data_IF_191374797783
#
_entry.id   IF_191374797783
#
_cell.length_a   1.000
_cell.length_b   1.000
_cell.length_c   1.000
_cell.angle_alpha   90.00
_cell.angle_beta   90.00
_cell.angle_gamma   90.00
#
_symmetry.space_group_name_H-M   'P 1'
#
loop_
_entity.id
_entity.type
_entity.pdbx_description
1 polymer ?
#
# COMPACT_ATOMS: atom_id res chain seq x y z
N UNK A 1 3.27 -18.61 -25.76
CA UNK A 1 3.44 -19.10 -24.11
C UNK A 1 3.96 -18.16 -23.52
N UNK A 2 3.18 -17.91 -22.30
CA UNK A 2 2.96 -16.60 -21.98
C UNK A 2 4.15 -16.29 -20.74
N UNK A 3 4.94 -15.74 -21.11
CA UNK A 3 6.10 -14.66 -20.32
C UNK A 3 5.43 -13.95 -19.50
N UNK A 4 4.59 -14.10 -18.33
CA UNK A 4 4.84 -13.36 -17.15
C UNK A 4 5.91 -13.28 -16.85
N UNK A 5 6.83 -12.35 -17.15
CA UNK A 5 8.19 -12.39 -16.40
C UNK A 5 8.06 -12.59 -14.66
N UNK A 6 9.08 -13.26 -14.16
CA UNK A 6 9.16 -13.37 -12.97
C UNK A 6 9.64 -11.84 -12.09
N UNK A 7 9.06 -11.77 -11.27
CA UNK A 7 8.72 -10.12 -10.58
C UNK A 7 10.33 -9.37 -10.61
N UNK A 8 10.36 -8.54 -11.35
CA UNK A 8 11.14 -7.53 -11.76
C UNK A 8 10.68 -6.76 -10.52
N UNK A 9 11.58 -6.59 -9.74
CA UNK A 9 11.58 -5.99 -8.74
C UNK A 9 11.78 -4.17 -9.02
N UNK A 10 11.89 -3.79 -10.02
CA UNK A 10 12.84 -2.44 -10.65
C UNK A 10 11.08 -2.19 -11.50
N UNK A 11 10.42 -2.92 -11.62
CA UNK A 11 8.97 -2.63 -12.26
C UNK A 11 7.76 -2.83 -11.43
N UNK A 12 7.47 -1.71 -10.74
CA UNK A 12 5.84 -1.84 -9.78
C UNK A 12 4.53 -2.19 -10.72
N UNK A 13 3.87 -3.10 -9.97
CA UNK A 13 2.62 -3.54 -10.25
C UNK A 13 1.60 -2.10 -10.89
N UNK A 14 0.96 -1.98 -12.08
CA UNK A 14 0.64 -0.46 -12.45
C UNK A 14 -0.96 -0.51 -11.30
N UNK A 15 -1.39 -2.15 -11.09
CA UNK A 15 -2.66 -1.95 -10.40
C UNK A 15 -2.15 -2.66 -8.89
N UNK A 16 -1.88 -1.98 -8.09
CA UNK A 16 -1.34 -2.69 -6.46
C UNK A 16 -2.25 -2.26 -5.26
N UNK A 17 -3.84 -3.17 -5.54
CA UNK A 17 -4.68 -3.35 -4.83
C UNK A 17 -4.34 -3.73 -2.81
N UNK A 18 -3.11 -4.55 -2.61
CA UNK A 18 -2.74 -4.47 -1.50
C UNK A 18 -2.63 -3.02 -0.74
N UNK A 19 -2.19 -2.29 -1.29
CA UNK A 19 -2.22 -0.26 -0.68
C UNK A 19 -3.08 -0.05 -0.24
N UNK A 20 -4.35 -0.14 -0.78
CA UNK A 20 -5.54 -0.06 -0.58
C UNK A 20 -6.36 -0.65 0.72
N UNK A 21 -5.97 -2.04 0.78
CA UNK A 21 -6.58 -2.41 2.17
C UNK A 21 -6.00 -2.16 3.42
N UNK A 22 -4.37 -1.99 3.38
CA UNK A 22 -3.67 -1.88 4.11
C UNK A 22 -4.50 0.04 5.27
N UNK A 23 -4.54 0.48 3.89
CA UNK A 23 -4.90 1.89 4.17
C UNK A 23 -6.83 1.97 4.85
N UNK A 24 -7.49 1.09 4.08
CA UNK A 24 -8.87 1.08 4.76
C UNK A 24 -8.90 -0.18 6.07
N UNK A 25 -7.93 -0.94 6.14
CA UNK A 25 -7.88 -1.85 7.82
C UNK A 25 -7.34 -0.42 8.77
N UNK A 26 -6.26 0.59 8.50
CA UNK A 26 -6.02 1.91 9.33
C UNK A 26 -6.87 2.68 9.64
N UNK A 27 -7.81 2.73 8.66
CA UNK A 27 -9.08 3.97 8.80
C UNK A 27 -10.02 3.42 9.69
N UNK A 28 -10.21 2.07 9.32
CA UNK A 28 -11.48 1.39 10.62
C UNK A 28 -10.90 1.06 11.42
N UNK A 29 -10.05 0.28 11.97
CA UNK A 29 -9.67 -0.29 13.24
C UNK A 29 -8.40 0.65 13.25
N UNK A 30 -7.92 1.77 12.93
CA UNK A 30 -6.69 2.61 13.18
C UNK A 30 -5.56 1.69 14.06
N UNK A 31 -4.56 2.31 14.36
CA UNK A 31 -2.97 2.01 15.08
C UNK A 31 -3.40 0.66 15.36
N UNK A 32 -4.36 -0.28 16.16
CA UNK A 32 -4.83 -1.64 16.18
C UNK A 32 -5.09 -2.16 15.44
N UNK A 33 -4.78 -1.96 14.27
CA UNK A 33 -4.44 -3.09 12.58
C UNK A 33 -3.47 -4.17 12.43
N UNK A 34 -2.46 -2.92 13.22
CA UNK A 34 -0.70 -3.09 12.31
C UNK A 34 -0.48 -4.29 12.44
N UNK A 35 -0.75 -4.92 13.89
CA UNK A 35 -0.64 -6.42 14.04
C UNK A 35 -0.78 -7.68 12.65
N UNK A 36 -2.41 -7.44 12.55
CA UNK A 36 -3.24 -7.46 11.47
C UNK A 36 -2.96 -7.50 10.24
N UNK A 37 -2.43 -6.16 9.94
CA UNK A 37 -1.86 -6.05 8.53
C UNK A 37 -0.48 -6.11 8.39
N UNK A 38 0.15 -6.64 9.12
CA UNK A 38 1.33 -6.61 9.03
C UNK A 38 1.49 -8.45 8.94
N UNK A 39 0.90 -9.06 9.63
CA UNK A 39 0.57 -10.77 9.57
C UNK A 39 -0.11 -11.42 8.15
N UNK A 40 -0.89 -10.56 8.16
CA UNK A 40 -1.59 -10.34 6.72
C UNK A 40 -0.98 -10.45 5.31
N UNK A 41 0.25 -9.50 5.31
CA UNK A 41 1.00 -8.80 4.07
C UNK A 41 2.29 -9.85 4.49
N UNK A 42 2.87 -10.50 5.60
CA UNK A 42 3.93 -11.35 5.30
C UNK A 42 3.38 -12.85 5.24
N UNK A 43 2.42 -13.05 5.39
CA UNK A 43 1.36 -13.97 4.82
C UNK A 43 1.58 -14.40 3.02
N UNK A 44 0.68 -13.18 2.80
CA UNK A 44 0.68 -13.19 1.27
C UNK A 44 1.91 -13.42 1.04
N UNK A 45 2.89 -12.75 1.49
CA UNK A 45 4.61 -13.13 0.34
C UNK A 45 4.78 -14.12 0.58
N UNK A 46 4.32 -14.90 1.38
CA UNK A 46 4.82 -16.16 1.21
C UNK A 46 3.79 -17.55 0.54
N UNK A 47 2.40 -16.95 0.63
CA UNK A 47 1.96 -18.46 -0.06
C UNK A 47 0.93 -17.97 -1.56
N UNK A 48 1.60 -16.74 -1.98
CA UNK A 48 0.72 -15.94 -2.85
C UNK A 48 2.12 -15.31 -3.75
N UNK A 49 3.05 -15.05 -3.73
CA UNK A 49 4.12 -14.43 -4.18
C UNK A 49 5.88 -15.49 -3.94
N UNK A 50 5.29 -16.39 -3.93
CA UNK A 50 6.70 -17.84 -4.11
C UNK A 50 7.75 -17.79 -2.87
N UNK A 51 7.31 -17.37 -2.11
CA UNK A 51 8.11 -16.83 -0.90
C UNK A 51 9.11 -15.49 -1.32
N UNK A 52 8.39 -14.63 -1.49
CA UNK A 52 9.02 -12.99 -1.73
C UNK A 52 9.76 -13.21 -3.23
N UNK A 53 8.99 -13.90 -4.17
CA UNK A 53 9.67 -13.81 -5.43
C UNK A 53 10.93 -14.61 -4.91
N UNK A 54 11.57 -15.28 -4.22
CA UNK A 54 13.19 -15.69 -4.43
C UNK A 54 13.76 -14.79 -3.02
N UNK A 55 13.45 -13.60 -2.97
CA UNK A 55 13.95 -12.96 -1.80
C UNK A 55 13.81 -12.68 -0.35
N UNK A 56 13.64 -13.84 -0.31
CA UNK A 56 13.96 -13.72 1.34
C UNK A 56 14.40 -12.77 2.48
N UNK A 57 14.97 -11.62 2.10
CA UNK A 57 15.44 -11.08 3.29
C UNK A 57 14.95 -9.53 2.93
N UNK A 58 14.84 -8.96 1.41
CA UNK A 58 14.00 -8.01 1.30
C UNK A 58 12.74 -8.10 1.27
N UNK A 59 11.91 -9.04 1.00
CA UNK A 59 10.20 -9.42 0.88
C UNK A 59 9.96 -8.58 2.33
N UNK A 60 10.28 -9.84 3.29
CA UNK A 60 9.86 -9.32 4.51
C UNK A 60 9.99 -7.56 4.75
N UNK A 61 11.35 -7.13 4.91
CA UNK A 61 11.42 -5.78 4.82
C UNK A 61 11.09 -4.98 3.79
N UNK A 62 10.79 -4.85 2.84
CA UNK A 62 9.64 -4.46 2.11
C UNK A 62 8.27 -4.14 2.11
N UNK A 63 7.67 -5.29 2.70
CA UNK A 63 6.14 -5.65 3.22
C UNK A 63 6.13 -4.89 4.57
N UNK A 64 7.09 -4.62 5.52
CA UNK A 64 7.16 -4.14 6.96
C UNK A 64 7.03 -2.29 6.30
N UNK A 65 7.90 -1.80 5.61
CA UNK A 65 7.76 -0.78 4.93
C UNK A 65 6.77 0.34 4.68
N UNK A 66 6.24 -1.22 3.57
CA UNK A 66 4.63 -0.92 2.65
C UNK A 66 3.19 -1.46 3.86
N UNK A 67 3.76 -1.50 5.03
CA UNK A 67 2.67 -1.64 6.07
C UNK A 67 2.97 -0.12 7.12
N UNK A 68 3.79 0.17 7.33
CA UNK A 68 4.34 1.62 7.92
C UNK A 68 3.95 2.38 7.24
N UNK A 69 3.85 2.87 5.81
CA UNK A 69 3.92 3.81 4.71
C UNK A 69 2.64 4.10 5.18
N UNK A 70 1.52 3.27 5.09
CA UNK A 70 -0.30 3.85 5.32
C UNK A 70 -0.28 4.59 6.86
N UNK A 71 0.30 3.89 7.91
CA UNK A 71 0.61 4.22 9.12
C UNK A 71 0.91 5.42 9.60
N UNK A 72 2.46 5.75 8.78
CA UNK A 72 2.87 6.92 8.73
C UNK A 72 1.64 8.23 8.54
N UNK A 73 1.66 8.00 6.93
CA UNK A 73 1.05 8.85 6.37
C UNK A 73 -0.50 9.61 7.13
N UNK A 74 -0.68 8.66 8.30
CA UNK A 74 -1.90 8.65 8.62
C UNK A 74 -1.64 9.66 10.09
N UNK A 75 -0.39 9.51 10.65
CA UNK A 75 0.26 10.04 11.75
C UNK A 75 0.31 11.41 11.20
N UNK A 76 0.98 11.51 9.99
CA UNK A 76 1.20 13.31 8.66
C UNK A 76 -0.01 13.69 8.89
N UNK A 77 -1.05 13.39 8.95
CA UNK A 77 -2.36 13.62 8.52
C UNK A 77 -2.81 14.20 9.53
N UNK A 78 -2.97 13.29 10.81
CA UNK A 78 -3.06 13.83 12.15
C UNK A 78 -2.47 14.62 12.65
N UNK A 79 -1.17 15.14 12.53
CA UNK A 79 -0.33 16.43 12.88
C UNK A 79 -0.53 17.34 12.14
N UNK A 80 -0.80 17.47 10.35
CA UNK A 80 -1.47 18.63 10.10
C UNK A 80 -2.47 18.73 10.47
N UNK A 81 -3.77 18.33 11.28
CA UNK A 81 -4.78 18.51 11.84
C UNK A 81 -6.02 18.12 10.27
N UNK A 82 -5.74 17.58 9.30
CA UNK A 82 -6.48 16.89 7.66
C UNK A 82 -6.66 15.75 8.28
N UNK A 83 -6.99 15.24 9.90
CA UNK A 83 -7.44 13.61 9.99
C UNK A 83 -8.98 13.52 10.28
N UNK A 84 -10.09 14.26 9.57
CA UNK A 84 -11.26 14.24 9.30
C UNK A 84 -11.52 13.60 8.34
N UNK A 85 -11.32 12.37 8.15
CA UNK A 85 -11.98 10.91 7.51
C UNK A 85 -13.09 10.84 7.13
N UNK A 86 -13.67 10.75 8.35
CA UNK A 86 -14.89 10.30 8.42
C UNK A 86 -15.88 11.58 9.19
N UNK A 87 -16.91 12.14 7.82
CA UNK A 87 -17.70 13.26 8.51
C UNK A 87 -19.21 12.81 8.41
N UNK A 88 -20.37 13.34 9.74
CA UNK A 88 -21.18 12.90 9.42
C UNK A 88 -21.69 11.21 9.12
N UNK A 89 -20.87 10.26 9.89
CA UNK A 89 -21.12 8.77 8.93
C UNK A 89 -19.98 8.56 7.78
N UNK A 90 -20.38 9.78 6.73
CA UNK A 90 -19.18 9.61 5.62
C UNK A 90 -18.18 9.82 5.08
N UNK A 91 -17.74 9.22 4.32
CA UNK A 91 -15.92 9.15 3.74
C UNK A 91 -15.92 10.69 3.36
N UNK A 92 -14.84 11.75 3.97
CA UNK A 92 -14.69 12.82 3.22
C UNK A 92 -13.69 12.30 2.21
N UNK A 93 -13.40 12.26 1.09
CA UNK A 93 -13.09 11.77 -0.31
C UNK A 93 -11.41 12.56 -0.53
N UNK A 94 -11.39 13.72 -0.36
CA UNK A 94 -10.66 14.68 -0.88
C UNK A 94 -9.44 13.87 0.42
N UNK A 95 -9.98 13.78 1.96
CA UNK A 95 -8.94 13.19 2.84
C UNK A 95 -8.39 11.68 2.52
N UNK A 96 -9.22 10.59 1.38
CA UNK A 96 -8.57 9.43 1.50
C UNK A 96 -7.62 9.45 0.31
N UNK A 97 -8.45 10.76 -0.37
CA UNK A 97 -7.08 10.86 -1.78
C UNK A 97 -6.11 11.03 -1.48
N UNK A 98 -5.87 11.76 -0.93
CA UNK A 98 -4.65 12.29 -0.13
C UNK A 98 -3.76 11.86 0.43
N UNK A 99 -4.54 10.58 1.39
CA UNK A 99 -3.73 9.77 2.16
C UNK A 99 -3.51 8.57 1.53
N UNK A 100 -3.95 8.25 0.03
CA UNK A 100 -3.65 7.35 -0.72
C UNK A 100 -2.62 7.68 -1.25
N UNK A 101 -2.18 9.07 -1.84
CA UNK A 101 -0.70 9.44 -2.36
C UNK A 101 0.02 9.98 -1.53
N UNK A 102 0.05 10.28 -0.38
CA UNK A 102 0.74 10.27 0.69
C UNK A 102 2.12 8.93 1.12
N UNK A 103 0.43 7.72 1.58
CA UNK A 103 0.95 6.60 1.64
C UNK A 103 1.45 5.84 0.83
N UNK A 104 1.25 6.17 -0.90
CA UNK A 104 2.04 5.41 -1.91
C UNK A 104 3.58 6.44 -2.08
N UNK A 105 3.59 7.73 -1.68
CA UNK A 105 4.67 8.06 -1.52
C UNK A 105 5.87 8.34 -0.62
N UNK A 106 5.57 7.63 0.35
CA UNK A 106 6.37 7.03 1.68
C UNK A 106 6.90 5.70 1.27
N UNK A 107 5.48 4.59 1.05
CA UNK A 107 6.08 3.41 0.77
C UNK A 107 7.12 3.66 -0.62
N UNK A 108 7.08 4.07 -1.90
CA UNK A 108 8.00 3.84 -3.04
C UNK A 108 9.19 4.46 -2.49
N UNK A 109 9.20 5.63 -1.64
CA UNK A 109 10.75 6.35 -1.46
C UNK A 109 10.99 5.57 -0.51
N UNK A 110 10.41 4.55 0.92
CA UNK A 110 11.08 3.50 1.67
C UNK A 110 11.50 2.53 0.96
N UNK A 111 10.55 2.24 -0.30
CA UNK A 111 11.65 1.05 -1.43
C UNK A 111 12.37 1.03 -1.85
N UNK A 112 12.76 2.59 -2.62
CA UNK A 112 13.71 2.59 -3.49
C UNK A 112 14.95 2.98 -2.28
N UNK A 113 14.83 3.03 -0.94
CA UNK A 113 16.01 3.41 -0.31
C UNK A 113 16.68 2.07 0.08
N UNK A 114 15.20 0.84 0.35
CA UNK A 114 15.85 -0.48 0.53
C UNK A 114 16.26 -1.42 -0.43
N UNK A 115 16.00 -0.47 -1.32
CA UNK A 115 16.46 -1.74 -3.12
C UNK A 115 17.79 -0.55 -3.75
N UNK A 116 18.19 0.70 -2.72
CA UNK A 116 19.41 1.42 -3.52
C UNK A 116 20.32 0.23 -3.93
N UNK A 117 21.07 -0.48 -3.03
CA UNK A 117 21.63 -1.70 -3.43
C UNK A 117 22.21 -2.43 -4.71
N UNK A 118 20.30 -2.73 -4.75
CA UNK A 118 20.02 -3.50 -6.01
C UNK A 118 20.61 -2.60 -7.21
N UNK A 119 19.80 -1.51 -6.90
CA UNK A 119 19.88 -0.52 -8.32
C UNK A 119 21.20 0.01 -8.57
N UNK A 120 22.39 -0.83 -7.61
CA UNK A 120 23.81 -0.15 -7.72
C UNK A 120 24.15 -1.08 -8.22
N UNK A 121 24.41 -2.28 -8.28
CA UNK A 121 25.39 -3.29 -8.81
C UNK A 121 25.38 -4.41 -8.30
N UNK A 122 23.99 -5.25 -7.97
CA UNK A 122 24.32 -6.74 -7.82
C UNK A 122 23.17 -7.83 -8.85
N UNK A 123 22.48 -7.16 -9.78
CA UNK A 123 21.95 -8.21 -10.57
C UNK A 123 22.18 -8.31 -12.37
N UNK A 124 23.44 -6.75 -12.61
CA UNK A 124 23.44 -6.50 -13.82
C UNK A 124 22.35 -5.57 -14.70
N UNK A 125 21.22 -5.33 -14.14
CA UNK A 125 20.33 -4.62 -14.01
C UNK A 125 20.42 -3.30 -13.34
N UNK A 126 20.68 -2.18 -14.60
CA UNK A 126 20.33 -0.96 -13.88
C UNK A 126 19.09 -0.57 -13.38
N UNK A 127 18.71 -0.15 -12.31
CA UNK A 127 17.09 0.18 -11.92
C UNK A 127 16.92 1.71 -12.40
N UNK A 128 16.51 1.90 -13.56
CA UNK A 128 16.12 3.65 -13.08
C UNK A 128 15.09 4.07 -12.34
N UNK A 129 15.44 4.87 -11.55
CA UNK A 129 15.25 4.90 -10.50
C UNK A 129 13.86 5.96 -10.56
N UNK A 130 14.19 6.63 -11.63
CA UNK A 130 12.79 6.88 -12.31
C UNK A 130 11.60 5.87 -12.83
N UNK A 131 12.12 5.27 -13.64
CA UNK A 131 11.11 4.57 -13.74
C UNK A 131 10.33 3.69 -12.68
N UNK A 132 11.49 3.40 -11.71
CA UNK A 132 10.59 2.76 -10.39
C UNK A 132 9.76 3.33 -9.79
N UNK A 133 10.47 5.02 -9.32
CA UNK A 133 9.24 5.43 -8.61
C UNK A 133 8.10 5.78 -9.34
N UNK A 134 7.86 5.98 -10.63
CA UNK A 134 6.74 6.14 -11.42
C UNK A 134 5.98 4.61 -11.50
N UNK A 135 6.23 3.45 -11.79
CA UNK A 135 5.87 2.31 -12.07
C UNK A 135 4.72 2.22 -10.47
N UNK A 136 5.93 2.36 -9.00
CA UNK A 136 5.38 1.90 -7.95
C UNK A 136 4.46 3.15 -7.29
N UNK A 137 4.76 4.53 -7.87
CA UNK A 137 3.79 5.50 -6.99
C UNK A 137 2.54 5.29 -7.71
N UNK A 138 2.57 5.28 -9.25
CA UNK A 138 1.48 4.91 -10.31
C UNK A 138 0.50 3.97 -9.79
N UNK A 139 1.29 2.60 -9.36
CA UNK A 139 0.36 1.29 -8.96
C UNK A 139 0.03 1.50 -8.09
N UNK A 140 0.08 1.80 -6.44
CA UNK A 140 0.07 2.31 -5.32
C UNK A 140 -1.00 3.23 -5.56
N UNK A 141 -1.18 4.36 -5.78
CA UNK A 141 -2.21 5.22 -5.84
C UNK A 141 -3.16 4.57 -7.07
N UNK A 142 -3.38 4.09 -7.85
CA UNK A 142 -4.09 3.67 -8.56
C UNK A 142 -4.58 2.73 -7.93
N UNK A 143 -4.58 1.48 -7.40
CA UNK A 143 -4.62 0.73 -6.82
C UNK A 143 -5.33 0.69 -5.58
N UNK A 144 -4.76 1.72 -4.51
CA UNK A 144 -5.11 1.92 -3.37
C UNK A 144 -6.51 3.14 -3.17
N UNK A 145 -6.92 3.72 -4.96
CA UNK A 145 -8.16 4.53 -4.92
C UNK A 145 -8.59 3.31 -5.55
N UNK A 146 -8.74 2.43 -6.69
CA UNK A 146 -9.85 1.69 -7.07
C UNK A 146 -10.18 0.73 -6.19
N UNK A 147 -9.28 0.17 -4.48
CA UNK A 147 -9.87 -0.90 -3.97
C UNK A 147 -10.28 -0.11 -2.58
N UNK A 148 -10.05 1.27 -2.45
CA UNK A 148 -10.54 2.20 -1.17
C UNK A 148 -12.43 2.34 -1.57
N UNK A 149 -12.70 3.05 -2.92
CA UNK A 149 -14.22 3.39 -3.84
C UNK A 149 -14.77 2.30 -3.76
N UNK A 150 -14.15 1.01 -4.22
CA UNK A 150 -14.69 -0.07 -4.49
C UNK A 150 -15.43 -1.16 -3.08
N UNK A 151 -14.79 -1.00 -2.03
CA UNK A 151 -14.97 -1.48 -1.00
C UNK A 151 -16.04 -0.73 -0.16
N UNK A 152 -15.87 0.79 -0.12
CA UNK A 152 -16.77 1.43 0.26
C UNK A 152 -18.57 1.57 -0.19
N UNK A 153 -18.55 1.33 -1.65
CA UNK A 153 -19.21 1.16 -2.88
C UNK A 153 -19.85 0.39 -2.35
N UNK A 154 -19.34 -0.84 -2.18
CA UNK A 154 -19.98 -2.57 -1.75
C UNK A 154 -20.81 -2.47 -0.28
N UNK A 155 -20.02 -2.15 0.30
CA UNK A 155 -20.41 -2.56 1.86
C UNK A 155 -20.89 -0.67 2.92
N UNK A 156 -20.99 0.34 1.91
CA UNK A 156 -21.83 1.43 2.20
C UNK A 156 -23.13 0.98 2.74
N UNK A 157 -23.82 0.22 2.14
CA UNK A 157 -25.51 -0.41 2.61
C UNK A 157 -25.04 -1.20 3.49
N UNK A 158 -24.31 -1.92 3.97
CA UNK A 158 -24.12 -2.49 5.01
C UNK A 158 -23.80 -2.14 6.41
N UNK A 159 -23.00 -0.74 6.43
CA UNK A 159 -22.45 -0.26 7.55
C UNK A 159 -23.53 1.15 8.16
N UNK A 160 -24.18 1.37 7.06
CA UNK A 160 -25.99 2.56 7.53
C UNK A 160 -26.64 1.31 7.52
N UNK A 161 -27.27 0.57 7.75
CA UNK A 161 -28.08 -0.82 8.35
C UNK A 161 -27.72 -0.91 9.38
N UNK A 162 -26.65 -1.00 10.00
CA UNK A 162 -26.23 -1.45 11.22
C UNK A 162 -25.93 -0.46 12.26
N UNK A 163 -26.56 0.86 11.96
CA UNK A 163 -26.67 1.74 12.81
C UNK A 163 -28.59 2.32 12.74
N UNK A 164 -29.06 1.42 12.83
CA UNK A 164 -30.46 1.86 12.94
C UNK A 164 -31.43 0.89 13.37
N UNK A 165 -30.64 -0.56 14.08
CA UNK A 165 -30.84 -1.21 15.06
C UNK A 165 -30.00 -0.71 16.54
#
# INVERSE_FOLDING_TARGET
MSHFDAGDITIGNYLWLPMGAKILAFLLFGFWAFPGVLLGSLMSGVFLYDSWNGNAFYGPLGTLAGVMAPMLAVVVMRFFHLSNFFKDGKLVYGHIIFLVILSSLINTISKLFLYIDKVKGVDGKEVDAMQFIQSYLTGDILGGLVFVFVVIKLFLPTIVRNKLD
#
